data_IF_632345695782
#
_entry.id   IF_632345695782
#
_cell.length_a   1.000
_cell.length_b   1.000
_cell.length_c   1.000
_cell.angle_alpha   90.00
_cell.angle_beta   90.00
_cell.angle_gamma   90.00
#
_symmetry.space_group_name_H-M   'P 1'
#
loop_
_entity.id
_entity.type
_entity.pdbx_description
1 polymer ?
#
# COMPACT_ATOMS: atom_id res chain seq x y z
N UNK A 1 2.04 -1.87 2.50
CA UNK A 1 3.58 -1.58 3.97
C UNK A 1 4.07 -2.78 4.94
N UNK A 2 3.50 -3.83 5.02
CA UNK A 2 3.99 -5.12 5.25
C UNK A 2 4.36 -5.47 4.81
N UNK A 3 4.86 -5.52 3.17
CA UNK A 3 5.67 -6.00 1.97
C UNK A 3 6.84 -5.59 1.65
N UNK A 4 6.81 -4.11 1.97
CA UNK A 4 8.03 -2.91 1.77
C UNK A 4 8.84 -3.75 3.42
N UNK A 5 8.81 -4.01 4.28
CA UNK A 5 9.32 -4.14 5.44
C UNK A 5 10.07 -5.55 5.49
N UNK A 6 9.37 -6.53 4.50
CA UNK A 6 9.45 -8.02 4.62
C UNK A 6 10.49 -7.99 3.41
N UNK A 7 10.52 -6.87 2.34
CA UNK A 7 11.80 -6.86 1.11
C UNK A 7 12.40 -6.45 1.78
N UNK A 8 13.06 -5.75 2.40
CA UNK A 8 14.13 -4.55 2.98
C UNK A 8 14.77 -5.56 3.66
N UNK A 9 13.79 -5.81 5.04
CA UNK A 9 14.54 -6.07 6.15
C UNK A 9 14.35 -8.15 6.58
N UNK A 10 13.84 -8.55 5.28
CA UNK A 10 13.90 -9.83 5.51
C UNK A 10 14.62 -10.50 4.81
N UNK A 11 15.05 -11.89 5.41
CA UNK A 11 15.81 -13.18 4.34
C UNK A 11 14.91 -13.62 3.53
N UNK A 12 15.23 -13.35 2.27
CA UNK A 12 14.58 -14.44 1.28
C UNK A 12 14.59 -15.93 1.26
N UNK A 13 13.86 -16.75 1.56
CA UNK A 13 13.88 -18.40 1.89
C UNK A 13 13.05 -19.22 0.50
N UNK A 14 12.84 -20.23 0.97
CA UNK A 14 11.61 -21.31 0.07
C UNK A 14 10.73 -21.49 1.52
N UNK A 15 9.67 -21.70 0.81
CA UNK A 15 8.47 -21.65 1.80
C UNK A 15 7.56 -22.28 0.70
N UNK A 16 5.89 -23.44 1.93
CA UNK A 16 5.25 -23.82 1.13
C UNK A 16 3.82 -22.80 1.00
N UNK A 17 3.40 -22.69 -0.44
CA UNK A 17 2.38 -21.97 -0.43
C UNK A 17 1.28 -22.34 0.26
N UNK A 18 0.32 -21.07 0.67
CA UNK A 18 -1.47 -21.33 1.28
C UNK A 18 -1.72 -22.21 1.42
N UNK A 19 -1.48 -23.39 0.17
CA UNK A 19 -2.45 -24.50 0.13
C UNK A 19 -1.47 -25.88 0.05
N UNK A 20 -0.33 -25.93 0.07
CA UNK A 20 0.47 -26.44 0.61
C UNK A 20 1.22 -27.24 -0.60
N UNK A 21 0.53 -27.05 -2.04
CA UNK A 21 1.19 -27.61 -3.26
C UNK A 21 2.15 -26.82 -4.04
N UNK A 22 2.86 -26.16 -3.23
CA UNK A 22 3.67 -25.38 -4.38
C UNK A 22 4.90 -24.65 -3.51
N UNK A 23 6.17 -24.64 -3.49
CA UNK A 23 7.15 -23.47 -3.24
C UNK A 23 6.61 -22.24 -3.67
N UNK A 24 6.90 -21.48 -2.59
CA UNK A 24 6.75 -19.89 -2.85
C UNK A 24 7.88 -18.86 -2.30
N UNK A 25 8.38 -18.26 -2.92
CA UNK A 25 9.24 -17.21 -2.14
C UNK A 25 8.38 -16.75 -1.25
N UNK A 26 9.36 -16.54 0.15
CA UNK A 26 9.03 -15.92 1.33
C UNK A 26 9.90 -14.95 2.17
N UNK A 27 9.71 -14.26 2.67
CA UNK A 27 10.59 -13.04 3.15
C UNK A 27 10.28 -13.35 5.01
N UNK A 28 11.21 -14.13 5.56
CA UNK A 28 11.05 -14.20 7.46
C UNK A 28 12.07 -12.70 8.03
N UNK A 29 11.41 -11.67 8.78
CA UNK A 29 11.92 -10.87 9.82
C UNK A 29 12.17 -11.47 10.94
N UNK A 30 13.41 -11.03 11.06
CA UNK A 30 14.43 -11.38 12.89
C UNK A 30 14.22 -10.21 13.77
N UNK A 31 13.29 -9.26 13.45
CA UNK A 31 13.32 -7.96 14.64
C UNK A 31 11.56 -8.07 14.96
N UNK A 32 11.09 -9.23 15.42
CA UNK A 32 9.99 -9.20 16.32
C UNK A 32 8.62 -9.05 15.33
N UNK A 33 8.94 -8.67 14.20
CA UNK A 33 7.79 -8.56 13.37
C UNK A 33 7.28 -9.66 12.67
N UNK A 34 7.55 -10.87 12.51
CA UNK A 34 7.47 -12.11 11.50
C UNK A 34 5.62 -12.09 11.58
N UNK A 35 5.87 -12.60 13.17
CA UNK A 35 4.17 -12.86 13.45
C UNK A 35 3.23 -11.61 13.61
N UNK A 36 3.26 -10.26 13.31
CA UNK A 36 2.23 -9.40 12.96
C UNK A 36 2.16 -9.03 11.93
N UNK A 37 3.20 -9.08 11.08
CA UNK A 37 2.90 -8.26 9.72
C UNK A 37 2.58 -9.52 8.49
N UNK A 38 1.76 -8.99 7.91
CA UNK A 38 1.12 -10.02 6.90
C UNK A 38 2.70 -10.43 5.93
N UNK A 39 2.53 -11.49 5.11
CA UNK A 39 3.04 -12.17 4.26
C UNK A 39 3.23 -11.15 3.20
N UNK A 40 4.32 -11.42 2.16
CA UNK A 40 4.34 -10.40 1.22
C UNK A 40 4.19 -10.59 -0.02
N UNK A 41 3.01 -9.87 -0.43
CA UNK A 41 2.24 -10.25 -1.73
C UNK A 41 2.75 -9.52 -2.63
N UNK A 42 2.51 -9.57 -3.92
CA UNK A 42 2.27 -8.33 -4.95
C UNK A 42 3.54 -8.17 -5.45
N UNK A 43 5.07 -8.58 -4.77
CA UNK A 43 5.97 -7.94 -4.71
C UNK A 43 6.26 -7.32 -5.98
N UNK A 44 6.34 -7.18 -6.78
CA UNK A 44 6.89 -6.53 -8.25
C UNK A 44 5.76 -5.29 -9.15
N UNK A 45 4.28 -5.79 -8.07
CA UNK A 45 3.59 -4.64 -8.20
C UNK A 45 3.94 -3.04 -8.18
N UNK A 46 3.81 -2.32 -9.29
CA UNK A 46 4.47 -0.84 -9.19
C UNK A 46 4.78 -0.08 -8.44
N UNK A 47 3.47 0.08 -7.53
CA UNK A 47 2.85 0.83 -6.01
C UNK A 47 3.84 -0.12 -5.12
N UNK A 48 4.14 -1.23 -4.96
CA UNK A 48 4.74 -2.11 -4.22
C UNK A 48 6.29 -1.90 -4.58
N UNK A 49 6.81 -1.60 -5.35
CA UNK A 49 8.61 -1.60 -6.19
C UNK A 49 8.53 -0.06 -5.67
N UNK A 50 7.47 0.67 -5.51
CA UNK A 50 7.35 2.54 -5.87
C UNK A 50 7.73 2.87 -4.10
N UNK A 51 6.72 1.88 -3.18
CA UNK A 51 6.58 2.23 -1.63
C UNK A 51 8.01 1.70 -1.00
N UNK A 52 8.73 0.74 -1.13
CA UNK A 52 9.97 0.09 -0.75
C UNK A 52 11.26 0.89 -1.48
N UNK A 53 11.08 1.62 -2.41
CA UNK A 53 12.06 2.14 -3.19
C UNK A 53 12.86 3.01 -2.37
N UNK A 54 12.08 4.08 -1.43
CA UNK A 54 12.11 5.15 -0.94
C UNK A 54 11.89 5.87 0.44
N UNK A 55 12.78 5.57 1.71
CA UNK A 55 11.84 6.16 2.94
C UNK A 55 10.14 6.83 2.82
N UNK A 56 10.78 8.28 1.70
CA UNK A 56 9.58 9.22 1.95
C UNK A 56 8.51 8.14 1.47
N UNK A 57 8.44 7.57 -0.15
CA UNK A 57 7.50 7.45 -0.28
C UNK A 57 6.85 5.94 0.45
N UNK A 58 7.64 5.54 1.76
CA UNK A 58 6.81 4.85 2.71
C UNK A 58 5.74 5.61 3.30
N UNK A 59 6.48 7.07 4.13
CA UNK A 59 5.64 7.48 5.02
C UNK A 59 4.43 8.01 4.27
N UNK A 60 4.65 8.44 3.31
CA UNK A 60 3.14 9.21 2.15
C UNK A 60 2.83 7.69 2.09
N UNK A 61 2.71 6.52 2.07
CA UNK A 61 1.76 5.74 1.84
C UNK A 61 1.28 5.13 2.89
N UNK A 62 1.94 5.49 4.46
CA UNK A 62 1.31 5.51 5.83
C UNK A 62 0.37 6.34 5.81
N UNK A 63 0.85 7.40 6.04
CA UNK A 63 -0.19 8.13 6.24
C UNK A 63 -1.53 8.18 5.43
N UNK A 64 -1.33 8.13 4.09
CA UNK A 64 -2.78 7.80 3.15
C UNK A 64 -3.52 6.58 3.76
N UNK A 65 -2.91 5.63 4.34
CA UNK A 65 -3.34 4.50 4.90
C UNK A 65 -4.10 4.54 6.48
N UNK A 66 -3.31 5.76 7.14
CA UNK A 66 -3.93 6.11 8.30
C UNK A 66 -4.86 6.57 7.95
N UNK A 67 -5.53 7.88 7.29
CA UNK A 67 -6.31 8.50 6.78
C UNK A 67 -7.65 7.66 6.05
N UNK A 68 -7.11 6.61 5.35
CA UNK A 68 -8.26 5.44 4.81
C UNK A 68 -8.83 5.00 6.41
N UNK A 69 -7.99 4.69 7.08
CA UNK A 69 -8.79 3.94 8.08
C UNK A 69 -9.67 4.66 9.41
N UNK A 70 -9.29 6.61 9.50
CA UNK A 70 -10.68 7.18 10.00
C UNK A 70 -11.16 7.13 9.15
N UNK A 71 -11.24 7.24 7.42
CA UNK A 71 -12.40 7.54 6.73
C UNK A 71 -13.13 6.04 7.03
N UNK A 72 -12.72 5.40 6.78
CA UNK A 72 -13.76 3.70 7.25
C UNK A 72 -14.22 3.59 8.75
N UNK A 73 -13.69 4.32 9.53
CA UNK A 73 -14.43 5.13 11.04
C UNK A 73 -15.19 5.64 10.88
N UNK A 74 -15.24 6.72 10.18
CA UNK A 74 -16.25 7.49 9.97
C UNK A 74 -17.53 7.13 9.16
N UNK A 75 -17.11 6.06 8.17
CA UNK A 75 -18.34 5.68 7.39
C UNK A 75 -19.14 4.25 8.18
N UNK A 76 -18.13 3.51 8.84
CA UNK A 76 -18.87 2.33 9.33
C UNK A 76 -19.03 2.14 11.19
N UNK A 77 -18.55 3.52 12.08
CA UNK A 77 -18.53 3.33 13.21
C UNK A 77 -17.62 2.47 13.39
N UNK A 78 -16.93 2.25 13.08
CA UNK A 78 -15.77 0.40 13.40
C UNK A 78 -13.79 1.18 13.12
N UNK A 79 -13.36 0.70 14.00
CA UNK A 79 -11.98 0.80 13.61
C UNK A 79 -11.81 -0.39 12.80
N UNK A 80 -10.78 -0.06 11.65
CA UNK A 80 -10.43 -0.85 10.66
C UNK A 80 -9.09 -1.82 11.60
N UNK A 81 -9.79 -3.34 10.93
CA UNK A 81 -9.20 -4.29 11.46
C UNK A 81 -7.41 -4.18 11.09
N UNK A 82 -7.23 -3.84 10.05
CA UNK A 82 -5.67 -3.48 9.66
C UNK A 82 -4.85 -2.62 10.75
N UNK A 83 -5.74 -1.39 11.12
CA UNK A 83 -5.28 -0.68 11.91
C UNK A 83 -4.99 -1.46 13.02
N UNK A 84 -6.15 -1.89 13.98
CA UNK A 84 -5.98 -2.52 15.00
C UNK A 84 -4.82 -3.30 15.45
N UNK A 85 -4.20 -4.25 13.93
CA UNK A 85 -3.58 -5.16 14.03
C UNK A 85 -2.21 -4.95 13.40
N UNK A 86 -1.97 -3.52 12.95
CA UNK A 86 -0.85 -3.22 12.32
C UNK A 86 -0.39 -1.56 13.25
N UNK A 87 -1.46 -1.02 13.35
CA UNK A 87 -0.98 0.35 13.98
C UNK A 87 0.51 0.28 14.30
N UNK A 88 0.95 -0.37 15.39
CA UNK A 88 1.99 0.09 16.33
C UNK A 88 3.21 -0.69 15.55
N UNK A 89 3.00 -1.63 14.84
CA UNK A 89 4.11 -2.15 13.55
C UNK A 89 4.44 -1.30 12.73
N UNK A 90 3.52 -0.26 11.93
CA UNK A 90 3.79 0.61 11.01
C UNK A 90 3.70 1.88 10.91
N UNK A 91 2.94 2.61 12.27
CA UNK A 91 3.16 3.68 12.42
C UNK A 91 4.14 4.37 13.28
N UNK A 92 4.84 5.20 12.39
CA UNK A 92 6.66 5.32 13.51
C UNK A 92 7.58 5.14 12.86
N UNK A 93 7.15 3.53 12.24
CA UNK A 93 8.32 2.50 11.99
C UNK A 93 8.61 2.29 10.59
N UNK A 94 9.66 2.72 9.82
CA UNK A 94 9.94 2.18 8.41
C UNK A 94 10.92 0.84 8.52
N UNK A 95 10.82 0.77 7.58
CA UNK A 95 11.94 -0.78 7.38
C UNK A 95 13.41 -0.25 7.30
N UNK A 96 14.08 -0.54 8.26
CA UNK A 96 15.26 -0.27 8.63
C UNK A 96 16.73 -0.38 7.75
N UNK A 97 16.30 -1.53 6.26
CA UNK A 97 17.28 -1.19 4.93
C UNK A 97 16.72 -0.40 3.49
N UNK A 98 15.41 0.54 4.19
CA UNK A 98 15.14 1.31 3.42
C UNK A 98 16.10 2.22 2.70
N UNK A 99 16.06 2.39 1.41
CA UNK A 99 16.51 3.79 1.07
C UNK A 99 15.98 5.22 1.73
N UNK A 100 16.61 6.19 2.20
CA UNK A 100 16.66 7.10 2.78
C UNK A 100 16.76 8.50 1.90
N UNK A 101 16.60 8.21 0.63
CA UNK A 101 16.89 9.40 -0.17
C UNK A 101 15.55 10.42 -0.34
N UNK A 102 16.42 11.37 -0.64
CA UNK A 102 15.70 12.87 -0.12
C UNK A 102 14.30 13.46 -0.76
N UNK A 103 13.82 12.64 -1.33
CA UNK A 103 12.72 12.99 -1.88
C UNK A 103 11.57 11.93 -2.42
N UNK A 104 10.20 12.29 -2.06
CA UNK A 104 9.42 11.59 -2.49
C UNK A 104 9.24 11.70 -3.94
N UNK A 105 9.05 9.97 -4.39
CA UNK A 105 9.58 10.44 -6.36
C UNK A 105 7.89 10.23 -6.82
N UNK A 106 7.69 10.45 -8.48
CA UNK A 106 6.62 10.38 -8.67
C UNK A 106 5.92 8.84 -8.46
N UNK A 107 4.41 9.17 -8.24
CA UNK A 107 3.67 7.94 -8.25
C UNK A 107 3.31 6.93 -9.07
N UNK A 108 3.58 6.22 -9.44
CA UNK A 108 3.31 5.28 -10.48
C UNK A 108 1.70 5.13 -10.63
N UNK A 109 1.71 4.81 -12.02
CA UNK A 109 0.18 5.26 -12.76
C UNK A 109 -0.04 3.94 -13.20
N UNK A 110 -0.77 3.47 -12.25
CA UNK A 110 -1.52 1.65 -12.38
C UNK A 110 -2.62 1.47 -13.35
N UNK A 111 -3.29 2.29 -14.68
CA UNK A 111 -3.91 2.60 -15.20
C UNK A 111 -3.51 2.17 -16.65
N UNK A 112 -4.82 1.94 -17.28
CA UNK A 112 -4.58 1.85 -18.68
C UNK A 112 -3.95 3.49 -19.56
N UNK A 113 -3.49 3.47 -20.65
CA UNK A 113 -2.46 4.16 -21.00
C UNK A 113 -3.36 5.78 -21.21
N UNK A 114 -4.79 5.38 -21.89
CA UNK A 114 -5.37 6.23 -22.05
C UNK A 114 -5.80 7.59 -21.03
N UNK A 115 -5.58 6.33 -19.61
CA UNK A 115 -6.12 7.32 -18.32
C UNK A 115 -4.79 8.01 -17.84
N UNK A 116 -3.73 7.59 -18.38
CA UNK A 116 -2.19 8.47 -18.04
C UNK A 116 -2.08 9.91 -18.23
N UNK A 117 -1.84 10.72 -17.23
CA UNK A 117 -1.27 12.24 -17.40
C UNK A 117 0.15 12.37 -16.60
N UNK A 118 0.47 13.83 -17.15
CA UNK A 118 2.03 13.98 -16.42
C UNK A 118 1.91 13.96 -14.71
N UNK A 119 0.41 14.77 -14.53
CA UNK A 119 -0.05 14.57 -12.68
C UNK A 119 -0.64 13.18 -12.48
N UNK A 120 -0.15 12.72 -11.84
CA UNK A 120 -0.85 11.22 -11.08
C UNK A 120 -2.13 11.76 -10.34
N UNK A 121 -2.73 12.76 -9.72
CA UNK A 121 -3.75 12.77 -9.02
C UNK A 121 -4.79 13.27 -10.67
N UNK A 122 -4.83 13.95 -11.58
CA UNK A 122 -5.22 13.98 -12.45
C UNK A 122 -5.56 12.45 -13.70
N UNK A 123 -4.14 11.72 -13.48
CA UNK A 123 -4.14 10.48 -14.20
C UNK A 123 -5.66 10.07 -13.44
N UNK A 124 -5.31 9.46 -11.90
CA UNK A 124 -6.30 8.53 -11.37
C UNK A 124 -7.74 9.30 -11.40
N UNK A 125 -8.08 10.52 -11.27
CA UNK A 125 -9.15 11.01 -11.44
C UNK A 125 -9.58 10.50 -13.25
N UNK A 126 -9.06 10.96 -13.87
CA UNK A 126 -9.21 10.77 -14.66
C UNK A 126 -9.84 9.11 -15.40
N UNK A 127 -9.14 8.06 -14.91
CA UNK A 127 -9.24 6.90 -14.79
C UNK A 127 -10.87 6.45 -14.20
N UNK A 128 -10.80 7.40 -12.81
CA UNK A 128 -12.08 7.07 -12.12
C UNK A 128 -13.34 7.43 -12.63
N UNK A 129 -13.73 8.29 -13.40
CA UNK A 129 -14.32 8.65 -14.13
C UNK A 129 -14.43 8.00 -15.30
N UNK A 130 -13.79 7.14 -15.62
CA UNK A 130 -14.10 6.46 -17.46
C UNK A 130 -13.98 4.95 -17.17
N UNK A 131 -13.24 4.93 -15.83
CA UNK A 131 -13.82 3.19 -15.78
C UNK A 131 -14.48 2.66 -14.34
N UNK A 132 -14.72 3.69 -13.29
CA UNK A 132 -15.25 3.33 -11.69
C UNK A 132 -16.41 4.21 -11.77
N UNK A 133 -16.86 4.75 -12.70
CA UNK A 133 -18.30 5.44 -12.40
C UNK A 133 -19.73 4.26 -12.23
N UNK A 134 -19.77 3.27 -13.00
CA UNK A 134 -20.57 2.30 -13.10
C UNK A 134 -21.08 1.77 -11.15
N UNK A 135 -19.86 1.68 -10.74
CA UNK A 135 -20.04 1.63 -9.17
C UNK A 135 -19.15 2.42 -8.19
N UNK A 136 -19.03 3.49 -8.51
CA UNK A 136 -18.64 4.51 -7.64
C UNK A 136 -19.81 5.19 -6.32
N UNK A 137 -20.33 4.65 -5.19
CA UNK A 137 -20.87 5.08 -4.56
C UNK A 137 -20.43 6.12 -3.46
N UNK A 138 -21.29 6.95 -3.25
CA UNK A 138 -20.37 8.55 -2.05
C UNK A 138 -21.48 8.74 -1.01
N UNK A 139 -20.91 8.25 0.05
CA UNK A 139 -21.54 8.32 1.44
C UNK A 139 -21.90 9.83 1.96
N UNK A 140 -20.90 10.43 1.40
CA UNK A 140 -20.32 11.94 1.78
C UNK A 140 -20.39 12.79 1.03
N UNK A 141 -21.19 12.69 -0.48
CA UNK A 141 -21.63 13.50 -1.39
C UNK A 141 -20.16 13.15 -2.43
N UNK A 142 -20.60 13.78 -3.61
CA UNK A 142 -19.88 13.28 -5.03
C UNK A 142 -18.82 14.44 -4.97
N UNK A 143 -17.31 13.82 -4.73
CA UNK A 143 -16.90 15.05 -4.95
C UNK A 143 -16.93 15.96 -6.67
N UNK A 144 -16.43 17.44 -6.40
CA UNK A 144 -16.20 17.76 -7.54
C UNK A 144 -15.70 17.44 -8.46
N UNK A 145 -14.21 16.58 -8.48
CA UNK A 145 -13.95 16.36 -9.74
C UNK A 145 -14.53 15.32 -9.96
N UNK A 146 -15.52 14.75 -9.81
CA UNK A 146 -15.93 12.97 -10.12
C UNK A 146 -17.08 13.47 -11.15
N UNK A 147 -17.86 14.69 -10.96
CA UNK A 147 -18.70 15.19 -12.23
C UNK A 147 -18.49 15.33 -13.53
#
# INVERSE_FOLDING_TARGET
LSTAHRLCDGIESRGSSKSGKSEVRVWKLSNGLEDTLYKASHVNHPSNIWVRSHKENYVWLCKLWIYLCEQYGLRYKKTHMTYIKLGDALCGNTPMNIDTGINLSKFPQCMPEECKREDAITAYRSFYRAHKREFATWKNGIPEWFN
#
